data_IF_368644724773
#
_entry.id   IF_368644724773
#
_cell.length_a   1.000
_cell.length_b   1.000
_cell.length_c   1.000
_cell.angle_alpha   90.00
_cell.angle_beta   90.00
_cell.angle_gamma   90.00
#
_symmetry.space_group_name_H-M   'P 1'
#
loop_
_entity.id
_entity.type
_entity.pdbx_description
1 polymer ?
#
# COMPACT_ATOMS: atom_id res chain seq x y z
N UNK A 1 20.29 20.32 -49.67
CA UNK A 1 19.10 19.61 -50.50
C UNK A 1 19.08 19.12 -49.96
N UNK A 2 17.83 18.24 -50.13
CA UNK A 2 17.27 16.89 -49.80
C UNK A 2 16.15 17.08 -49.04
N UNK A 3 14.83 17.70 -49.14
CA UNK A 3 13.26 17.97 -49.01
C UNK A 3 13.06 16.47 -48.70
N UNK A 4 12.88 16.07 -48.14
CA UNK A 4 12.24 14.70 -47.18
C UNK A 4 10.62 14.83 -46.56
N UNK A 5 10.16 15.78 -47.19
CA UNK A 5 8.93 15.70 -46.99
C UNK A 5 7.71 14.56 -47.68
N UNK A 6 7.94 13.36 -46.66
CA UNK A 6 6.69 12.21 -47.09
C UNK A 6 6.22 12.49 -45.87
N UNK A 7 4.69 11.71 -45.52
CA UNK A 7 4.16 11.84 -44.43
C UNK A 7 4.81 10.72 -43.95
N UNK A 8 5.16 11.13 -42.46
CA UNK A 8 5.75 10.18 -41.85
C UNK A 8 5.10 9.34 -41.72
N UNK A 9 5.34 7.82 -41.93
CA UNK A 9 4.55 6.53 -41.45
C UNK A 9 4.65 6.19 -40.23
N UNK A 10 3.12 6.04 -39.23
CA UNK A 10 3.14 5.47 -37.70
C UNK A 10 4.58 5.05 -37.86
N UNK A 11 5.40 4.99 -36.12
CA UNK A 11 6.14 4.06 -35.55
C UNK A 11 7.95 4.50 -36.61
N UNK A 12 7.72 5.65 -37.85
CA UNK A 12 9.27 5.83 -38.08
C UNK A 12 9.95 6.91 -36.98
N UNK A 13 11.22 6.49 -36.86
CA UNK A 13 12.30 7.46 -35.64
C UNK A 13 12.57 8.30 -36.77
N UNK A 14 12.59 9.37 -35.78
CA UNK A 14 13.26 10.69 -36.28
C UNK A 14 13.73 11.52 -35.82
N UNK A 15 15.51 11.77 -36.33
CA UNK A 15 16.19 12.20 -35.57
C UNK A 15 16.34 13.72 -35.00
N UNK A 16 16.16 14.87 -34.13
CA UNK A 16 15.95 15.28 -33.51
C UNK A 16 17.57 16.13 -32.83
N UNK A 17 18.51 16.30 -33.53
CA UNK A 17 19.91 16.07 -32.92
C UNK A 17 20.40 15.28 -32.26
N UNK A 18 20.68 15.79 -31.47
CA UNK A 18 20.74 14.28 -29.95
C UNK A 18 19.75 13.14 -29.99
N UNK A 19 18.49 13.70 -30.30
CA UNK A 19 16.93 13.07 -29.40
C UNK A 19 16.84 11.73 -30.87
N UNK A 20 16.42 11.04 -30.34
CA UNK A 20 15.54 9.64 -31.16
C UNK A 20 14.25 9.95 -30.34
N UNK A 21 13.29 10.41 -31.96
CA UNK A 21 11.48 11.04 -31.60
C UNK A 21 11.06 9.74 -32.24
N UNK A 22 9.90 9.78 -32.04
CA UNK A 22 8.42 8.98 -32.91
C UNK A 22 7.38 9.40 -32.44
N UNK A 23 6.31 9.13 -33.52
CA UNK A 23 5.47 10.10 -33.61
C UNK A 23 3.99 9.06 -32.90
N UNK A 24 4.68 7.93 -32.65
CA UNK A 24 3.91 7.07 -31.72
C UNK A 24 4.18 6.81 -30.23
N UNK A 25 5.19 7.45 -30.18
CA UNK A 25 5.20 7.49 -28.25
C UNK A 25 5.10 9.15 -28.08
N UNK A 26 3.95 8.64 -27.51
CA UNK A 26 3.15 10.13 -26.67
C UNK A 26 2.49 9.66 -25.61
N UNK A 27 2.20 10.46 -25.25
CA UNK A 27 1.37 10.28 -23.42
C UNK A 27 0.56 9.57 -23.66
N UNK A 28 -0.55 9.26 -24.51
CA UNK A 28 -1.44 8.80 -24.58
C UNK A 28 -1.36 7.42 -24.58
N UNK A 29 0.16 6.90 -25.18
CA UNK A 29 0.61 5.62 -25.20
C UNK A 29 1.13 5.41 -24.14
N UNK A 30 1.51 5.98 -23.31
CA UNK A 30 1.91 5.50 -21.27
C UNK A 30 0.91 5.58 -20.89
N UNK A 31 0.19 6.11 -21.05
CA UNK A 31 -1.37 5.88 -20.67
C UNK A 31 -2.09 4.62 -20.63
N UNK A 32 -1.92 4.59 -21.80
CA UNK A 32 -2.40 2.74 -22.33
C UNK A 32 -1.93 1.37 -21.73
N UNK A 33 -0.49 2.02 -21.26
CA UNK A 33 0.70 0.83 -20.83
C UNK A 33 0.02 1.02 -19.73
N UNK A 34 -0.07 2.45 -18.77
CA UNK A 34 -0.93 2.21 -17.06
C UNK A 34 -1.48 1.52 -16.96
N UNK A 35 -2.34 1.57 -17.89
CA UNK A 35 -3.53 1.25 -17.51
C UNK A 35 -3.59 -0.39 -17.69
N UNK A 36 -3.05 -1.02 -18.65
CA UNK A 36 -2.51 -2.09 -18.68
C UNK A 36 -2.02 -2.81 -17.75
N UNK A 37 -0.97 -1.95 -17.19
CA UNK A 37 -0.34 -2.50 -16.23
C UNK A 37 -1.22 -2.52 -14.81
N UNK A 38 -1.57 -1.73 -14.48
CA UNK A 38 -2.92 -1.67 -13.43
C UNK A 38 -4.03 -2.54 -13.46
N UNK A 39 -4.52 -3.19 -14.52
CA UNK A 39 -5.39 -4.11 -15.07
C UNK A 39 -5.05 -5.32 -14.36
N UNK A 40 -3.74 -5.69 -14.78
CA UNK A 40 -3.10 -7.17 -14.56
C UNK A 40 -2.27 -7.46 -13.67
N UNK A 41 -2.38 -6.64 -12.50
CA UNK A 41 -1.77 -6.50 -11.36
C UNK A 41 -2.85 -5.85 -9.98
N UNK A 42 -4.79 -5.84 -10.59
CA UNK A 42 -5.37 -5.86 -9.83
C UNK A 42 -5.96 -6.43 -8.79
N UNK A 43 -5.21 -8.31 -9.14
CA UNK A 43 -5.72 -9.08 -8.04
C UNK A 43 -4.86 -9.85 -7.94
N UNK A 44 -3.15 -9.47 -7.55
CA UNK A 44 -2.47 -10.11 -6.55
C UNK A 44 -2.03 -9.16 -5.40
N UNK A 45 -0.46 -9.55 -4.98
CA UNK A 45 0.03 -8.58 -3.93
C UNK A 45 0.80 -7.26 -4.29
N UNK A 46 1.07 -7.63 -5.81
CA UNK A 46 1.38 -5.94 -6.62
C UNK A 46 -0.17 -4.84 -7.06
N UNK A 47 -1.14 -4.98 -5.93
CA UNK A 47 -2.13 -4.15 -6.07
C UNK A 47 -1.47 -2.65 -5.22
N UNK A 48 -0.29 -2.26 -5.52
CA UNK A 48 -0.10 -1.16 -4.80
C UNK A 48 -0.77 0.09 -5.48
N UNK A 49 -0.81 1.73 -4.83
CA UNK A 49 -0.68 2.45 -4.85
C UNK A 49 0.40 3.31 -5.75
N UNK A 50 0.19 3.76 -6.62
CA UNK A 50 1.28 5.08 -7.52
C UNK A 50 1.15 6.20 -7.42
N UNK A 51 2.63 6.98 -7.67
CA UNK A 51 2.23 8.57 -8.08
C UNK A 51 2.76 8.39 -9.18
N UNK A 52 2.11 9.11 -10.16
CA UNK A 52 3.07 9.73 -10.87
C UNK A 52 2.98 11.19 -10.84
N UNK A 53 4.16 12.44 -11.51
CA UNK A 53 4.27 13.85 -11.15
C UNK A 53 4.96 13.87 -12.70
N UNK A 54 3.97 14.72 -13.11
CA UNK A 54 4.21 15.09 -13.95
C UNK A 54 5.35 16.44 -14.56
N UNK A 55 5.90 16.13 -14.49
CA UNK A 55 7.16 17.28 -14.94
C UNK A 55 6.81 18.15 -16.34
N UNK A 56 6.23 19.28 -16.18
CA UNK A 56 6.10 20.22 -17.87
C UNK A 56 7.17 20.71 -18.06
N UNK A 57 7.55 20.24 -19.41
CA UNK A 57 8.64 21.15 -20.27
C UNK A 57 8.16 21.68 -21.20
N UNK A 58 8.76 22.72 -21.98
CA UNK A 58 8.97 23.37 -23.29
C UNK A 58 9.64 22.57 -24.16
N UNK A 59 9.44 22.80 -25.22
CA UNK A 59 10.51 21.63 -26.00
C UNK A 59 11.10 22.74 -27.05
N UNK A 60 12.36 22.31 -27.06
CA UNK A 60 13.64 23.37 -27.85
C UNK A 60 12.91 23.54 -29.54
N UNK A 61 13.43 24.37 -30.01
CA UNK A 61 13.28 24.34 -31.50
C UNK A 61 13.48 23.35 -32.09
N UNK A 62 13.17 22.52 -33.14
CA UNK A 62 13.29 21.26 -33.79
C UNK A 62 14.64 21.78 -34.82
N UNK A 63 15.28 22.79 -35.14
CA UNK A 63 16.04 23.25 -36.14
C UNK A 63 17.23 23.21 -34.80
N UNK A 64 17.04 24.30 -33.35
CA UNK A 64 18.20 23.73 -32.98
C UNK A 64 17.43 22.64 -31.33
N UNK A 65 18.00 21.63 -31.34
CA UNK A 65 17.11 21.10 -30.21
C UNK A 65 17.92 21.25 -28.71
N UNK A 66 19.25 22.09 -29.30
CA UNK A 66 19.93 22.09 -28.09
C UNK A 66 19.78 23.53 -27.63
N UNK A 67 19.16 24.66 -28.30
CA UNK A 67 18.43 25.82 -27.62
C UNK A 67 17.61 25.62 -26.37
N UNK A 68 17.82 27.27 -25.57
CA UNK A 68 16.58 27.41 -24.80
C UNK A 68 15.21 27.22 -25.28
N UNK A 69 14.15 26.62 -24.78
CA UNK A 69 12.98 26.28 -25.06
C UNK A 69 12.29 27.45 -25.20
N UNK A 70 11.65 27.62 -26.30
CA UNK A 70 10.56 29.17 -26.40
C UNK A 70 8.94 29.05 -25.92
N UNK A 71 7.98 30.10 -25.45
CA UNK A 71 7.22 29.74 -24.97
C UNK A 71 5.92 29.39 -26.04
N UNK A 72 5.87 28.37 -26.12
CA UNK A 72 4.30 27.69 -26.87
C UNK A 72 3.30 28.42 -27.44
N UNK A 73 2.97 28.79 -29.07
CA UNK A 73 1.95 29.90 -29.03
C UNK A 73 0.83 29.25 -28.13
N UNK A 74 -0.26 30.13 -27.77
CA UNK A 74 -1.39 29.61 -26.94
C UNK A 74 -2.57 28.89 -27.97
N UNK A 75 -2.12 28.97 -29.33
CA UNK A 75 -2.75 27.78 -30.40
C UNK A 75 -2.30 26.17 -30.36
N UNK A 76 -0.99 26.29 -29.70
CA UNK A 76 -0.33 25.11 -29.42
C UNK A 76 -0.52 24.34 -28.20
N UNK A 77 -0.63 25.14 -27.01
CA UNK A 77 -1.04 24.31 -25.98
C UNK A 77 -1.92 23.63 -26.57
N UNK A 78 -1.80 22.40 -25.48
CA UNK A 78 -3.47 21.61 -24.88
C UNK A 78 -4.48 21.85 -24.76
N UNK A 79 -5.33 21.59 -25.34
CA UNK A 79 -6.97 22.18 -24.96
C UNK A 79 -7.86 20.67 -25.23
N UNK A 80 -8.66 21.07 -24.63
CA UNK A 80 -10.16 19.97 -24.52
C UNK A 80 -9.61 18.58 -24.67
N UNK A 81 -9.66 17.44 -25.27
CA UNK A 81 -9.18 16.37 -25.46
C UNK A 81 -8.20 15.85 -25.23
N UNK A 82 -6.97 17.00 -25.37
CA UNK A 82 -5.56 16.75 -25.41
C UNK A 82 -5.16 17.25 -24.11
N UNK A 83 -5.92 17.96 -23.18
CA UNK A 83 -5.61 18.25 -21.91
C UNK A 83 -4.95 16.85 -21.19
N UNK A 84 -4.16 16.79 -20.03
CA UNK A 84 -3.55 15.96 -19.42
C UNK A 84 -4.39 14.82 -18.65
N UNK A 85 -5.08 16.06 -18.26
CA UNK A 85 -6.40 15.15 -17.63
C UNK A 85 -6.99 14.39 -18.25
N UNK A 86 -7.54 15.11 -19.35
CA UNK A 86 -8.19 14.24 -20.32
C UNK A 86 -7.80 12.81 -20.91
N UNK A 87 -6.57 13.04 -20.96
CA UNK A 87 -6.04 11.83 -21.68
C UNK A 87 -5.60 10.63 -20.52
N UNK A 88 -5.41 11.09 -19.18
CA UNK A 88 -5.41 10.03 -18.19
C UNK A 88 -6.61 9.53 -17.77
N UNK A 89 -8.02 10.46 -17.57
CA UNK A 89 -9.66 9.82 -17.60
C UNK A 89 -10.33 9.39 -18.59
N UNK A 90 -9.33 8.87 -19.74
CA UNK A 90 -10.03 8.27 -21.02
C UNK A 90 -9.50 7.17 -21.18
N UNK A 91 -7.70 6.92 -20.66
CA UNK A 91 -7.62 5.20 -20.38
C UNK A 91 -7.27 4.81 -18.60
N UNK A 92 -7.34 5.85 -17.43
CA UNK A 92 -6.98 5.32 -16.24
C UNK A 92 -8.11 5.57 -15.21
N UNK A 93 -9.43 6.36 -15.64
CA UNK A 93 -10.50 6.81 -14.83
C UNK A 93 -10.64 6.08 -13.72
N UNK A 94 -11.16 4.56 -13.87
CA UNK A 94 -11.29 3.63 -13.29
C UNK A 94 -10.22 3.72 -12.08
N UNK A 95 -9.08 3.65 -12.43
CA UNK A 95 -7.74 3.63 -11.12
C UNK A 95 -7.57 5.13 -10.73
N UNK A 96 -7.98 6.19 -10.97
CA UNK A 96 -7.32 7.34 -10.27
C UNK A 96 -8.06 7.80 -9.27
N UNK A 97 -7.13 8.13 -8.44
CA UNK A 97 -7.84 8.70 -7.21
C UNK A 97 -7.49 10.24 -7.35
N UNK A 98 -8.98 11.57 -7.09
CA UNK A 98 -8.37 12.70 -7.66
C UNK A 98 -8.73 13.87 -6.24
N UNK A 99 -8.15 15.47 -6.67
CA UNK A 99 -8.39 16.00 -5.71
C UNK A 99 -9.84 16.29 -5.43
N UNK A 100 -10.89 16.42 -6.76
CA UNK A 100 -11.96 16.17 -6.54
C UNK A 100 -12.86 15.44 -5.87
N UNK A 101 -12.57 14.06 -5.90
CA UNK A 101 -13.51 13.14 -5.06
C UNK A 101 -12.55 13.50 -3.28
N UNK A 102 -11.02 13.46 -3.14
CA UNK A 102 -11.16 14.34 -2.10
C UNK A 102 -11.77 15.42 -1.59
N UNK A 103 -11.67 16.32 -1.96
CA UNK A 103 -12.55 17.43 -1.07
C UNK A 103 -14.30 16.84 -1.36
N UNK A 104 -15.01 15.97 -2.13
CA UNK A 104 -15.98 16.11 -1.66
C UNK A 104 -16.64 15.07 -0.73
N UNK A 105 -14.71 13.78 -0.67
CA UNK A 105 -15.17 12.90 0.95
C UNK A 105 -14.97 13.67 2.01
N UNK A 106 -13.89 14.66 1.48
CA UNK A 106 -13.60 15.42 2.76
C UNK A 106 -14.42 16.13 2.97
N UNK A 107 -15.74 16.32 2.48
CA UNK A 107 -16.72 17.68 3.24
C UNK A 107 -18.35 16.72 3.87
N UNK A 108 -18.18 15.59 3.53
CA UNK A 108 -18.75 14.25 4.21
C UNK A 108 -18.19 12.92 3.84
N UNK A 109 -17.76 12.49 5.01
CA UNK A 109 -17.33 11.11 5.08
C UNK A 109 -18.25 10.12 5.38
N UNK A 110 -19.65 10.39 5.35
CA UNK A 110 -20.58 9.70 5.48
C UNK A 110 -21.44 9.99 4.23
N UNK A 111 -20.95 10.33 3.31
CA UNK A 111 -22.07 10.62 1.78
C UNK A 111 -21.70 8.83 1.40
N UNK A 112 -22.18 8.56 0.54
CA UNK A 112 -22.40 7.32 -0.43
C UNK A 112 -21.23 7.46 -0.99
N UNK A 113 -20.15 6.21 -0.87
CA UNK A 113 -19.14 5.69 -1.83
C UNK A 113 -17.75 6.66 -1.33
N UNK A 114 -18.05 7.60 0.04
CA UNK A 114 -17.03 7.99 0.95
C UNK A 114 -16.37 7.38 1.91
N UNK A 115 -15.63 7.61 2.62
CA UNK A 115 -15.02 7.16 3.73
C UNK A 115 -15.00 6.16 5.07
N UNK A 116 -16.63 7.00 4.99
CA UNK A 116 -17.31 5.58 6.48
C UNK A 116 -18.02 5.36 5.92
N UNK A 117 -19.24 4.80 4.55
CA UNK A 117 -19.62 4.19 4.08
C UNK A 117 -19.28 3.14 3.14
N UNK A 118 -17.90 2.26 4.14
CA UNK A 118 -17.19 1.09 3.68
C UNK A 118 -16.96 -0.07 5.09
N UNK A 119 -16.50 -1.15 4.43
CA UNK A 119 -16.48 -1.65 5.88
C UNK A 119 -15.49 -1.59 6.83
N UNK A 120 -15.77 -1.89 8.11
CA UNK A 120 -14.80 -1.41 8.69
C UNK A 120 -13.15 -1.27 8.88
N UNK A 121 -12.92 -2.44 8.25
CA UNK A 121 -11.68 -2.57 7.73
C UNK A 121 -10.95 -1.80 6.33
N UNK A 122 -11.68 -1.20 5.82
CA UNK A 122 -11.42 0.01 4.71
C UNK A 122 -11.56 0.72 5.08
N UNK A 123 -12.14 1.56 6.34
CA UNK A 123 -12.13 3.10 6.76
C UNK A 123 -10.51 3.71 7.11
N UNK A 124 -10.03 4.55 7.14
CA UNK A 124 -9.70 5.31 7.45
C UNK A 124 -9.10 5.39 9.30
N UNK A 125 -8.42 5.40 9.95
CA UNK A 125 -8.35 5.79 11.00
C UNK A 125 -8.22 6.86 11.60
N UNK A 126 -9.78 7.29 12.10
CA UNK A 126 -10.02 8.88 12.32
C UNK A 126 -9.04 9.30 13.59
N UNK A 127 -8.38 8.61 14.33
CA UNK A 127 -6.99 8.76 15.35
C UNK A 127 -6.54 9.98 14.86
N UNK A 128 -5.42 9.99 13.47
CA UNK A 128 -4.65 10.08 12.86
C UNK A 128 -5.39 11.55 12.28
N UNK A 129 -6.31 11.79 12.38
CA UNK A 129 -6.83 13.05 11.47
C UNK A 129 -8.04 13.72 12.63
N UNK A 130 -8.18 15.30 11.44
CA UNK A 130 -9.29 16.07 12.67
C UNK A 130 -11.26 15.91 11.78
N UNK A 131 -11.78 15.17 12.91
CA UNK A 131 -13.23 14.94 12.37
C UNK A 131 -13.99 16.29 12.93
N UNK A 132 -14.86 17.09 12.17
CA UNK A 132 -16.09 18.05 12.65
C UNK A 132 -16.93 17.60 12.06
N UNK A 133 -17.90 17.35 13.43
CA UNK A 133 -19.15 16.96 13.35
C UNK A 133 -20.11 17.95 14.18
N UNK A 134 -19.97 19.35 13.44
CA UNK A 134 -19.95 20.25 14.34
C UNK A 134 -22.08 20.48 13.52
N UNK A 135 -22.17 20.01 12.36
CA UNK A 135 -23.27 19.92 11.93
C UNK A 135 -23.88 18.95 11.26
N UNK A 136 -23.43 17.66 12.11
CA UNK A 136 -23.79 16.67 11.82
C UNK A 136 -24.35 15.79 10.30
N UNK A 137 -22.73 16.59 10.04
CA UNK A 137 -22.24 16.21 9.04
C UNK A 137 -20.69 15.77 9.04
N UNK A 138 -20.45 14.55 9.01
CA UNK A 138 -19.20 14.58 9.53
C UNK A 138 -18.02 15.05 8.13
N UNK A 139 -16.81 15.43 8.53
CA UNK A 139 -15.85 16.77 7.46
C UNK A 139 -14.55 16.24 8.18
N UNK A 140 -13.67 16.70 7.12
CA UNK A 140 -12.32 16.58 8.12
C UNK A 140 -11.39 17.83 6.83
N UNK A 141 -10.53 18.35 7.80
CA UNK A 141 -9.77 19.60 6.92
C UNK A 141 -8.59 19.27 6.54
N UNK A 142 -7.77 17.65 7.15
CA UNK A 142 -6.74 17.19 6.98
C UNK A 142 -6.40 15.46 6.98
N UNK A 143 -7.73 14.97 7.05
CA UNK A 143 -7.79 12.99 7.05
C UNK A 143 -7.87 13.18 5.38
N UNK A 144 -6.67 11.85 5.04
CA UNK A 144 -6.87 11.12 3.78
C UNK A 144 -7.53 9.62 4.05
N UNK A 145 -8.15 9.00 3.01
CA UNK A 145 -8.54 7.57 2.97
C UNK A 145 -6.87 6.83 3.20
N UNK A 146 -7.46 5.86 3.66
CA UNK A 146 -6.58 4.86 3.97
C UNK A 146 -6.46 3.61 2.47
N UNK A 147 -5.21 3.00 2.55
CA UNK A 147 -4.63 2.49 1.16
C UNK A 147 -5.71 1.42 0.80
N UNK A 148 -6.33 0.47 2.22
CA UNK A 148 -7.35 -0.29 1.86
C UNK A 148 -8.83 0.40 1.41
N UNK A 149 -8.69 1.71 1.96
CA UNK A 149 -9.96 2.43 0.84
C UNK A 149 -9.72 2.86 -0.40
N UNK A 150 -8.65 3.01 -0.86
CA UNK A 150 -8.03 3.89 -2.04
C UNK A 150 -8.24 1.98 -2.89
N UNK A 151 -7.58 1.44 -2.76
CA UNK A 151 -7.15 -0.08 -3.61
C UNK A 151 -7.92 -1.19 -3.58
N UNK A 152 -8.47 -1.18 -2.27
CA UNK A 152 -9.22 -2.62 -2.04
C UNK A 152 -10.50 -2.34 -2.06
N UNK A 153 -11.39 -1.03 -1.57
CA UNK A 153 -12.72 -0.96 -1.69
C UNK A 153 -12.85 0.00 -2.92
N UNK A 154 -12.33 0.86 -3.69
CA UNK A 154 -12.31 1.30 -4.64
C UNK A 154 -12.08 0.95 -6.06
N UNK A 155 -10.91 0.17 -5.61
CA UNK A 155 -10.26 -0.51 -6.96
C UNK A 155 -9.12 0.60 -7.80
N UNK A 156 -8.54 1.86 -6.82
CA UNK A 156 -7.99 2.77 -7.36
C UNK A 156 -6.57 2.82 -6.68
N UNK A 157 -5.98 3.28 -7.86
CA UNK A 157 -3.95 2.92 -7.50
C UNK A 157 -3.10 3.90 -7.85
N UNK A 158 -4.19 5.06 -8.29
CA UNK A 158 -3.45 6.04 -9.47
C UNK A 158 -3.62 7.77 -8.93
N UNK A 159 -2.38 8.24 -8.21
CA UNK A 159 -2.18 9.06 -7.60
C UNK A 159 -2.14 10.19 -8.43
N UNK A 160 -2.24 11.05 -9.42
CA UNK A 160 -1.44 12.53 -10.17
C UNK A 160 -1.26 13.51 -10.27
N UNK A 161 0.03 14.09 -10.12
CA UNK A 161 0.13 15.71 -9.76
C UNK A 161 1.21 16.51 -10.63
N UNK A 162 0.97 17.44 -10.70
CA UNK A 162 2.07 18.33 -11.17
C UNK A 162 3.57 18.30 -10.66
N UNK A 163 4.39 17.77 -11.17
CA UNK A 163 5.60 18.31 -10.74
C UNK A 163 6.31 19.59 -11.12
N UNK A 164 8.01 19.61 -11.27
CA UNK A 164 8.09 20.99 -11.90
C UNK A 164 7.40 21.41 -13.62
N UNK A 165 7.51 22.70 -13.17
CA UNK A 165 6.58 23.25 -14.52
C UNK A 165 7.52 24.63 -15.26
N UNK A 166 7.97 24.65 -16.22
CA UNK A 166 8.84 25.46 -16.59
C UNK A 166 7.92 26.63 -16.74
N UNK A 167 9.02 27.90 -16.89
CA UNK A 167 7.86 29.28 -17.27
C UNK A 167 7.14 29.20 -18.11
N UNK A 168 8.29 28.67 -18.93
CA UNK A 168 7.39 28.64 -20.81
C UNK A 168 6.04 28.13 -21.14
N UNK A 169 5.74 27.05 -19.89
CA UNK A 169 4.69 26.56 -20.02
C UNK A 169 3.57 27.17 -18.95
N UNK A 170 3.56 27.92 -18.68
CA UNK A 170 2.78 28.84 -17.69
C UNK A 170 1.76 29.23 -18.64
N UNK A 171 0.83 29.62 -19.38
CA UNK A 171 0.20 29.74 -20.03
C UNK A 171 -0.44 28.08 -20.54
N UNK A 172 -0.26 26.81 -19.88
CA UNK A 172 -1.26 25.52 -20.07
C UNK A 172 -2.51 26.04 -19.16
N UNK A 173 -3.34 25.23 -19.44
CA UNK A 173 -4.45 25.45 -18.77
C UNK A 173 -4.96 24.46 -17.66
N UNK A 174 -3.87 25.08 -16.31
CA UNK A 174 -4.17 24.03 -15.42
C UNK A 174 -5.52 23.96 -14.47
N UNK A 175 -5.61 25.30 -14.68
CA UNK A 175 -7.64 25.09 -13.84
C UNK A 175 -8.60 24.16 -14.63
N UNK A 176 -8.78 23.69 -15.76
CA UNK A 176 -9.34 23.04 -16.69
C UNK A 176 -8.66 21.67 -15.97
N UNK A 177 -7.77 21.22 -15.42
CA UNK A 177 -7.15 19.73 -14.94
C UNK A 177 -7.31 19.79 -12.99
N UNK A 178 -7.96 20.96 -12.33
CA UNK A 178 -7.57 20.75 -11.04
C UNK A 178 -8.42 20.30 -10.00
N UNK A 179 -9.57 19.46 -10.99
CA UNK A 179 -10.30 18.78 -10.56
C UNK A 179 -9.69 16.94 -10.50
N UNK A 180 -8.85 16.84 -11.09
CA UNK A 180 -8.91 15.75 -12.14
C UNK A 180 -6.91 15.05 -11.50
N UNK A 181 -5.97 16.40 -11.80
CA UNK A 181 -4.69 16.50 -11.46
C UNK A 181 -4.19 17.06 -9.90
N UNK A 182 -4.06 16.50 -9.27
CA UNK A 182 -2.95 17.49 -8.02
C UNK A 182 -2.40 18.78 -8.34
N UNK A 183 -2.20 19.68 -7.94
CA UNK A 183 -1.39 21.04 -7.76
C UNK A 183 -0.04 20.76 -7.74
N UNK A 184 0.66 21.35 -7.74
CA UNK A 184 2.42 21.41 -7.89
C UNK A 184 2.58 21.69 -5.94
N UNK A 185 3.42 20.60 -5.44
CA UNK A 185 3.70 20.77 -4.08
C UNK A 185 2.16 20.13 -3.13
N UNK A 186 1.47 19.72 -3.51
CA UNK A 186 0.14 19.05 -2.61
C UNK A 186 0.68 17.70 -2.03
N UNK A 187 1.41 16.92 -2.96
CA UNK A 187 1.65 15.42 -2.45
C UNK A 187 3.26 15.60 -2.26
N UNK A 188 4.25 16.38 -3.03
CA UNK A 188 5.57 15.70 -2.78
C UNK A 188 6.00 16.91 -2.43
N UNK A 189 5.59 17.97 -1.62
CA UNK A 189 6.01 19.55 -1.04
C UNK A 189 6.91 18.38 0.00
N UNK A 190 8.07 19.33 0.29
CA UNK A 190 9.51 18.62 1.06
C UNK A 190 9.11 19.73 2.12
N UNK A 191 8.88 18.69 3.28
CA UNK A 191 8.84 19.12 4.62
C UNK A 191 10.28 20.01 4.89
N UNK A 192 10.12 21.04 5.56
CA UNK A 192 11.53 22.08 5.83
C UNK A 192 11.63 21.22 7.66
N UNK A 193 12.62 20.55 7.09
CA UNK A 193 13.76 19.89 8.34
C UNK A 193 15.33 20.77 8.43
N UNK A 194 15.94 20.81 9.25
CA UNK A 194 17.06 21.27 9.78
C UNK A 194 17.88 20.40 10.04
N UNK A 195 18.87 19.68 9.57
CA UNK A 195 20.25 18.43 9.35
C UNK A 195 21.31 18.82 9.89
N UNK A 196 21.19 17.89 11.23
CA UNK A 196 22.72 18.11 12.02
C UNK A 196 23.75 17.07 12.35
N UNK A 197 24.94 16.81 12.58
CA UNK A 197 25.30 15.94 12.90
C UNK A 197 24.60 15.01 13.84
N UNK A 198 23.86 15.64 14.73
CA UNK A 198 23.08 14.80 16.21
C UNK A 198 21.72 14.53 15.83
N UNK A 199 21.12 14.45 14.19
CA UNK A 199 20.05 14.33 13.53
C UNK A 199 19.30 15.19 13.34
N UNK A 200 17.79 15.03 13.20
CA UNK A 200 17.19 16.63 12.82
C UNK A 200 16.92 17.13 13.98
N UNK A 201 17.56 18.34 13.85
CA UNK A 201 17.08 20.03 14.52
C UNK A 201 16.20 20.62 14.79
N UNK A 202 15.45 20.53 13.72
CA UNK A 202 14.16 21.13 13.34
C UNK A 202 13.51 20.77 12.77
N UNK A 203 11.86 20.66 12.99
CA UNK A 203 10.88 19.90 11.78
C UNK A 203 10.56 18.64 12.24
N UNK A 204 11.01 18.18 13.50
CA UNK A 204 10.79 17.17 14.11
C UNK A 204 9.52 16.68 14.59
N UNK A 205 8.12 15.29 14.06
CA UNK A 205 7.22 15.27 14.31
C UNK A 205 7.15 15.23 15.84
N UNK A 206 8.41 14.42 16.41
CA UNK A 206 8.25 14.19 17.90
C UNK A 206 8.61 15.38 18.79
N UNK A 207 7.57 15.47 19.70
CA UNK A 207 8.23 16.46 20.64
C UNK A 207 7.89 15.75 22.08
N UNK A 208 8.73 16.22 22.91
CA UNK A 208 9.10 15.90 24.61
C UNK A 208 8.27 16.54 25.32
N UNK A 209 6.89 15.65 25.61
CA UNK A 209 5.74 15.99 26.41
C UNK A 209 4.59 17.24 25.91
N UNK A 210 4.96 16.84 24.38
CA UNK A 210 3.75 17.19 23.67
C UNK A 210 3.20 16.01 22.43
N UNK A 211 2.30 15.55 22.81
CA UNK A 211 1.33 14.69 21.75
C UNK A 211 0.59 14.71 21.24
N UNK A 212 0.53 15.95 20.86
CA UNK A 212 -0.23 16.98 19.60
C UNK A 212 0.39 17.10 18.13
N UNK A 213 0.43 16.43 17.15
CA UNK A 213 1.23 16.49 16.16
C UNK A 213 0.73 18.19 15.60
N UNK A 214 1.12 19.03 15.27
CA UNK A 214 0.63 20.43 14.92
C UNK A 214 0.65 20.11 13.81
N UNK A 215 -1.43 20.61 13.25
CA UNK A 215 -1.64 20.71 11.86
C UNK A 215 -1.40 21.78 10.81
N UNK A 216 -1.00 22.91 11.74
CA UNK A 216 -0.57 24.19 11.39
C UNK A 216 0.07 24.14 10.22
N UNK A 217 0.73 22.90 9.85
CA UNK A 217 1.99 23.27 8.79
C UNK A 217 1.61 21.73 7.83
N UNK A 218 0.35 22.13 7.32
CA UNK A 218 -0.33 21.33 6.49
C UNK A 218 0.12 19.59 6.22
N UNK A 219 0.32 18.95 7.41
CA UNK A 219 1.01 17.37 7.73
C UNK A 219 0.31 16.25 6.41
N UNK A 220 -0.15 16.85 5.89
CA UNK A 220 -1.16 15.87 4.82
C UNK A 220 0.16 14.72 4.25
N UNK A 221 1.23 15.43 4.13
CA UNK A 221 2.26 14.25 4.02
C UNK A 221 3.92 15.15 4.71
N UNK A 222 4.38 14.11 5.24
CA UNK A 222 5.14 14.09 5.47
C UNK A 222 6.68 13.61 4.75
N UNK A 223 7.67 14.30 3.81
CA UNK A 223 7.95 14.01 2.90
C UNK A 223 9.57 14.72 3.51
N UNK A 224 10.46 14.31 3.20
CA UNK A 224 11.62 14.37 2.87
C UNK A 224 12.91 14.07 1.82
N UNK A 225 12.88 15.50 0.94
CA UNK A 225 14.41 15.22 0.26
C UNK A 225 15.73 15.03 0.05
N UNK A 226 16.34 13.49 0.55
CA UNK A 226 17.96 13.42 0.91
C UNK A 226 18.63 14.13 -0.80
N UNK A 227 19.23 14.85 -0.54
CA UNK A 227 19.79 15.56 -2.02
C UNK A 227 21.26 15.24 -1.61
N UNK A 228 22.30 15.33 -2.74
CA UNK A 228 23.63 15.94 -2.83
C UNK A 228 24.10 17.07 -1.92
N UNK A 229 24.60 16.38 -1.29
CA UNK A 229 25.80 17.30 -0.08
C UNK A 229 25.05 17.01 1.18
N UNK A 230 24.68 16.47 2.06
CA UNK A 230 24.53 15.45 3.59
C UNK A 230 25.44 14.61 3.74
N UNK A 231 25.96 14.82 4.54
CA UNK A 231 26.97 14.15 5.64
C UNK A 231 26.86 13.07 5.36
N UNK A 232 25.96 12.24 5.44
CA UNK A 232 25.53 10.93 6.53
C UNK A 232 23.85 10.17 6.24
N UNK A 233 24.05 10.11 4.31
CA UNK A 233 22.47 9.64 4.23
C UNK A 233 21.90 8.62 5.02
N UNK A 234 22.42 7.52 5.50
CA UNK A 234 21.74 6.21 5.97
C UNK A 234 21.24 7.08 7.62
N UNK A 235 22.27 7.78 8.26
CA UNK A 235 21.77 8.04 9.86
C UNK A 235 20.56 8.92 9.44
N UNK A 236 20.75 9.96 8.28
CA UNK A 236 19.59 11.09 8.44
C UNK A 236 18.66 10.38 7.95
N UNK A 237 18.16 9.28 6.79
CA UNK A 237 17.38 8.60 6.76
C UNK A 237 16.67 8.29 7.54
N UNK A 238 17.41 7.66 8.82
CA UNK A 238 16.79 6.56 10.02
C UNK A 238 16.39 7.69 10.91
N UNK A 239 17.54 9.27 11.07
CA UNK A 239 16.68 10.10 12.10
C UNK A 239 15.03 10.65 11.38
N UNK A 240 15.13 11.01 10.46
CA UNK A 240 13.97 11.63 9.78
C UNK A 240 13.16 10.73 9.87
N UNK A 241 12.54 9.31 9.43
CA UNK A 241 12.10 8.29 9.70
C UNK A 241 11.56 8.10 11.74
N UNK A 242 12.12 8.57 12.25
CA UNK A 242 11.88 8.14 13.85
C UNK A 242 11.37 9.82 13.93
N UNK A 243 11.70 10.66 13.07
CA UNK A 243 10.90 12.03 13.29
C UNK A 243 9.80 12.02 12.45
N UNK A 244 9.37 10.86 12.31
CA UNK A 244 7.92 11.03 11.30
C UNK A 244 7.94 11.90 10.07
N UNK A 245 9.14 11.18 9.50
CA UNK A 245 9.19 11.96 8.13
C UNK A 245 9.68 11.06 7.42
N UNK A 246 9.06 10.37 6.01
CA UNK A 246 9.52 9.40 5.17
C UNK A 246 10.70 10.37 4.41
N UNK A 247 11.62 9.85 4.11
CA UNK A 247 13.18 9.94 3.62
C UNK A 247 13.09 9.67 1.76
N UNK A 248 12.81 10.85 1.25
CA UNK A 248 12.54 10.17 -0.66
C UNK A 248 14.47 10.64 -0.87
N UNK A 249 14.56 9.30 -1.37
CA UNK A 249 16.42 9.18 -1.81
C UNK A 249 16.19 10.11 -3.63
N UNK A 250 17.04 11.25 -3.21
CA UNK A 250 17.02 11.83 -4.72
C UNK A 250 18.35 12.33 -5.24
N UNK A 251 18.90 11.34 -5.22
CA UNK A 251 20.77 11.33 -5.52
C UNK A 251 21.19 9.47 -5.81
N UNK A 252 21.87 9.77 -6.21
CA UNK A 252 23.15 8.15 -6.75
C UNK A 252 23.60 7.93 -5.56
N UNK A 253 23.52 7.17 -5.48
CA UNK A 253 24.54 6.91 -4.08
C UNK A 253 25.66 5.67 -4.97
N UNK A 254 27.06 6.14 -4.00
CA UNK A 254 28.29 5.95 -4.35
C UNK A 254 28.45 6.31 -5.67
N UNK A 255 27.90 7.02 -6.55
CA UNK A 255 27.83 7.42 -7.95
C UNK A 255 27.53 6.44 -8.88
N UNK A 256 27.11 5.52 -8.35
CA UNK A 256 26.46 4.06 -8.97
C UNK A 256 25.14 3.73 -8.87
N UNK A 257 24.39 3.20 -9.98
CA UNK A 257 22.80 3.24 -9.83
C UNK A 257 22.48 1.34 -9.22
N UNK A 258 21.65 1.41 -8.57
CA UNK A 258 21.19 0.84 -7.77
C UNK A 258 20.58 -0.63 -8.97
N UNK A 259 20.84 -0.71 -10.74
CA UNK A 259 20.75 -1.61 -11.17
C UNK A 259 22.24 -2.17 -11.42
N UNK A 260 23.92 -1.48 -10.75
CA UNK A 260 25.12 -1.92 -10.73
C UNK A 260 25.22 -2.04 -9.65
N UNK A 261 24.99 -1.82 -8.59
CA UNK A 261 25.40 -2.21 -7.24
C UNK A 261 24.21 -1.34 -6.40
N UNK A 262 22.98 -3.02 -6.03
CA UNK A 262 21.96 -2.35 -5.06
C UNK A 262 22.47 -2.16 -3.10
N UNK A 263 23.77 -2.58 -2.99
CA UNK A 263 23.96 -2.96 -1.83
C UNK A 263 23.82 -1.24 -0.69
N UNK A 264 24.33 0.00 -1.94
CA UNK A 264 23.86 0.99 -0.52
C UNK A 264 22.36 1.56 -0.46
N UNK A 265 21.80 1.08 -1.87
CA UNK A 265 20.04 1.05 -1.53
C UNK A 265 19.59 0.17 -0.50
N UNK A 266 20.01 -0.62 -0.18
CA UNK A 266 19.53 -1.68 0.35
C UNK A 266 19.92 -0.96 1.88
N UNK A 267 20.88 -0.81 2.15
CA UNK A 267 21.26 -0.01 3.59
C UNK A 267 20.33 1.25 3.32
N UNK A 268 20.09 2.05 2.80
CA UNK A 268 19.21 2.92 2.68
C UNK A 268 18.23 2.69 3.01
N UNK A 269 17.22 1.61 2.42
CA UNK A 269 16.02 0.67 2.65
C UNK A 269 15.99 0.05 3.95
N UNK A 270 17.17 -0.50 4.95
CA UNK A 270 17.18 -0.79 6.12
C UNK A 270 17.09 0.18 6.87
N UNK A 271 17.92 1.40 6.85
CA UNK A 271 17.71 2.39 8.08
C UNK A 271 16.52 3.53 7.81
N UNK A 272 15.36 2.97 7.06
CA UNK A 272 14.15 3.55 7.37
C UNK A 272 13.17 2.45 7.70
N UNK A 273 13.73 1.10 8.06
CA UNK A 273 13.06 0.30 8.74
C UNK A 273 12.89 0.60 10.42
N UNK A 274 12.03 0.98 10.92
CA UNK A 274 11.94 1.77 12.54
C UNK A 274 11.28 0.69 13.08
N UNK A 275 10.75 -0.42 12.88
CA UNK A 275 9.99 -1.40 13.62
C UNK A 275 11.21 -2.43 14.43
N UNK A 276 11.63 -3.70 13.55
CA UNK A 276 12.22 -4.60 13.61
C UNK A 276 13.96 -4.13 13.88
N UNK A 277 14.33 -4.93 14.56
CA UNK A 277 16.56 -4.56 14.95
C UNK A 277 16.85 -5.47 13.77
N UNK A 278 17.91 -5.34 14.16
CA UNK A 278 19.07 -5.82 12.90
C UNK A 278 18.79 -7.13 13.13
N UNK A 279 18.35 -8.31 12.12
CA UNK A 279 18.46 -9.75 12.38
C UNK A 279 16.80 -9.97 12.83
N UNK A 280 16.09 -9.57 13.25
CA UNK A 280 14.59 -9.36 13.47
C UNK A 280 13.55 -9.08 12.96
N UNK A 281 12.46 -10.02 12.72
CA UNK A 281 12.11 -10.96 13.63
C UNK A 281 13.11 -12.45 13.43
N UNK A 282 14.13 -13.13 13.79
CA UNK A 282 14.42 -13.95 14.09
C UNK A 282 13.86 -15.48 13.60
N UNK A 283 14.66 -15.97 12.59
CA UNK A 283 14.02 -17.11 11.74
C UNK A 283 14.16 -18.46 13.08
N UNK A 284 12.89 -18.61 13.37
CA UNK A 284 12.91 -19.97 14.50
C UNK A 284 12.71 -20.51 13.46
N UNK A 285 13.60 -21.92 13.62
CA UNK A 285 13.46 -23.44 12.87
C UNK A 285 12.60 -24.39 13.74
N UNK A 286 11.69 -24.97 13.27
CA UNK A 286 10.53 -26.48 13.52
C UNK A 286 11.87 -27.02 14.35
N UNK A 287 12.85 -27.28 14.23
CA UNK A 287 13.99 -27.89 15.05
C UNK A 287 14.66 -27.35 16.59
N UNK A 288 14.66 -26.27 16.67
CA UNK A 288 14.80 -25.57 17.91
C UNK A 288 13.80 -25.07 19.00
N UNK A 289 14.63 -24.83 20.10
CA UNK A 289 14.25 -24.52 21.70
C UNK A 289 13.27 -23.28 21.82
N UNK A 290 13.77 -22.66 19.98
CA UNK A 290 12.87 -20.85 20.35
C UNK A 290 12.11 -20.96 19.74
N UNK A 291 11.11 -22.44 19.66
CA UNK A 291 9.78 -22.22 19.45
C UNK A 291 8.88 -21.07 20.11
N UNK A 292 9.54 -20.72 21.45
CA UNK A 292 8.44 -19.58 22.59
C UNK A 292 9.04 -18.16 21.96
N UNK A 293 9.89 -17.70 21.15
CA UNK A 293 10.04 -16.47 20.22
C UNK A 293 9.47 -15.74 19.40
N UNK A 294 8.06 -16.31 20.38
CA UNK A 294 6.78 -15.57 18.93
C UNK A 294 5.91 -14.29 19.36
N UNK A 295 6.70 -13.65 20.27
CA UNK A 295 6.07 -12.51 20.98
C UNK A 295 6.89 -11.22 20.50
N UNK A 296 6.69 -10.06 20.31
CA UNK A 296 7.63 -9.23 20.30
C UNK A 296 7.13 -8.30 21.31
N UNK A 297 8.44 -7.88 21.68
CA UNK A 297 8.93 -6.40 22.31
C UNK A 297 10.19 -5.73 21.84
N UNK A 298 9.75 -4.24 22.71
CA UNK A 298 10.87 -3.20 22.30
C UNK A 298 11.36 -3.31 23.35
N UNK A 299 12.68 -2.81 22.48
CA UNK A 299 14.24 -2.57 23.71
C UNK A 299 14.29 -1.52 23.78
N UNK A 300 14.53 -1.16 25.21
CA UNK A 300 14.51 0.61 25.66
C UNK A 300 16.04 0.83 24.69
N UNK A 301 16.83 -0.35 24.82
CA UNK A 301 18.21 0.63 24.21
C UNK A 301 18.53 0.62 22.92
N UNK A 302 17.89 0.14 22.07
CA UNK A 302 18.02 -0.02 20.42
C UNK A 302 16.66 1.07 20.20
N UNK A 303 15.80 1.00 20.76
CA UNK A 303 14.45 1.66 20.03
C UNK A 303 13.99 0.82 19.00
N UNK A 304 14.18 -0.66 18.94
CA UNK A 304 13.81 -1.56 17.92
C UNK A 304 12.94 -2.44 18.50
N UNK A 305 12.45 -3.41 17.85
CA UNK A 305 11.28 -4.80 18.38
C UNK A 305 12.45 -6.07 17.94
N UNK A 306 12.42 -7.06 19.10
CA UNK A 306 12.80 -8.11 18.71
C UNK A 306 11.50 -9.24 19.67
N UNK A 307 11.91 -10.41 18.75
CA UNK A 307 10.82 -11.53 19.41
C UNK A 307 11.53 -12.16 20.16
N UNK A 308 10.61 -12.41 21.58
CA UNK A 308 11.15 -12.50 22.82
C UNK A 308 10.03 -13.85 23.19
N UNK A 309 10.52 -14.98 24.16
CA UNK A 309 9.86 -15.96 24.63
C UNK A 309 8.63 -15.34 25.24
N UNK A 310 7.45 -15.76 24.92
CA UNK A 310 6.05 -15.09 25.24
C UNK A 310 5.86 -15.23 26.50
N UNK A 311 6.35 -16.47 27.55
CA UNK A 311 6.20 -17.12 28.86
C UNK A 311 7.45 -16.15 29.62
N UNK A 312 8.09 -15.16 29.43
CA UNK A 312 8.66 -13.94 30.05
C UNK A 312 7.92 -13.01 30.98
N UNK A 313 8.27 -12.92 32.10
CA UNK A 313 7.78 -11.54 32.17
C UNK A 313 8.34 -9.89 32.20
N UNK A 314 7.33 -9.36 31.12
CA UNK A 314 7.57 -7.57 31.03
C UNK A 314 6.39 -6.83 31.26
N UNK A 315 6.88 -5.94 30.76
CA UNK A 315 5.70 -4.88 31.53
C UNK A 315 5.06 -4.62 29.54
N UNK A 316 4.11 -3.69 30.01
CA UNK A 316 3.32 -4.13 28.50
C UNK A 316 3.41 -2.55 28.17
N UNK A 317 3.13 -2.38 26.53
CA UNK A 317 2.95 -1.04 25.86
C UNK A 317 1.38 -0.66 26.18
N UNK A 318 0.51 0.14 26.94
CA UNK A 318 -0.72 0.59 26.51
C UNK A 318 -0.78 1.89 26.12
N UNK A 319 -1.59 1.89 24.68
CA UNK A 319 -2.00 3.40 24.00
C UNK A 319 -2.58 4.16 25.03
N UNK A 320 -3.56 4.85 25.03
CA UNK A 320 -4.21 5.90 25.59
C UNK A 320 -5.36 5.55 24.09
N UNK A 321 -7.07 5.77 24.53
CA UNK A 321 -7.62 5.62 23.70
C UNK A 321 -7.96 6.95 22.84
N UNK A 322 -8.19 6.85 21.66
CA UNK A 322 -8.29 8.02 20.98
C UNK A 322 -6.76 8.55 20.58
N UNK A 323 -5.48 8.50 21.48
CA UNK A 323 -4.50 8.85 21.51
C UNK A 323 -2.96 8.58 21.11
N UNK A 324 -3.04 8.70 19.77
CA UNK A 324 -1.95 7.30 18.84
C UNK A 324 -0.66 7.46 19.34
N UNK A 325 -0.09 9.03 20.15
CA UNK A 325 0.97 9.23 20.07
C UNK A 325 1.21 8.80 21.40
N UNK A 326 0.04 9.07 22.33
CA UNK A 326 0.15 8.72 24.09
C UNK A 326 0.43 7.44 24.68
N UNK A 327 1.53 7.15 25.27
CA UNK A 327 1.83 5.32 26.20
C UNK A 327 2.25 5.29 27.06
N UNK A 328 1.10 4.49 27.83
CA UNK A 328 1.25 4.31 28.83
C UNK A 328 1.98 2.77 29.17
N UNK A 329 2.70 2.33 30.27
CA UNK A 329 3.35 1.66 30.68
C UNK A 329 2.01 0.47 31.79
N UNK A 330 2.36 -0.52 31.42
CA UNK A 330 1.31 -1.54 32.31
C UNK A 330 1.89 -1.50 34.06
N UNK A 331 0.94 -1.68 34.88
CA UNK A 331 1.36 -1.71 35.98
C UNK A 331 2.13 -2.57 36.63
N UNK A 332 2.23 -3.53 36.22
CA UNK A 332 2.79 -5.09 36.76
C UNK A 332 3.11 -5.71 35.22
N UNK A 333 4.35 -6.54 35.66
CA UNK A 333 4.59 -6.81 34.52
C UNK A 333 3.80 -8.47 34.51
N UNK A 334 3.95 -9.15 33.58
CA UNK A 334 3.42 -10.10 33.53
C UNK A 334 3.83 -11.20 31.60
N UNK A 335 3.08 -12.41 31.73
CA UNK A 335 3.38 -13.22 30.63
C UNK A 335 2.49 -12.27 29.16
N UNK A 336 2.76 -12.50 27.98
CA UNK A 336 2.37 -12.29 26.82
C UNK A 336 0.89 -12.33 26.92
N UNK A 337 0.02 -13.49 27.09
CA UNK A 337 -1.24 -13.28 27.43
C UNK A 337 -1.97 -12.68 28.43
N UNK A 338 -1.31 -11.75 29.18
CA UNK A 338 -1.68 -11.82 30.90
C UNK A 338 -1.55 -9.95 30.97
N UNK A 339 -0.83 -9.63 30.03
CA UNK A 339 0.12 -8.24 30.34
C UNK A 339 -1.45 -6.96 30.00
N UNK A 340 -2.13 -7.59 29.17
CA UNK A 340 -3.42 -6.36 29.12
C UNK A 340 -4.14 -6.13 30.02
N UNK A 341 -4.16 -6.88 30.95
CA UNK A 341 -4.42 -7.12 32.15
C UNK A 341 -4.36 -5.44 33.29
N UNK A 342 -2.82 -5.21 32.91
CA UNK A 342 -1.77 -3.91 33.58
C UNK A 342 -2.00 -2.91 33.00
N UNK A 343 -2.79 -2.83 31.53
CA UNK A 343 -3.25 -1.39 31.04
C UNK A 343 -4.50 -0.99 32.15
N UNK A 344 -5.16 0.55 32.24
CA UNK A 344 -5.84 1.11 32.76
C UNK A 344 -7.36 0.87 32.33
N UNK A 345 -8.11 1.50 32.33
CA UNK A 345 -9.61 1.42 31.49
C UNK A 345 -9.38 2.67 30.99
N UNK A 346 -8.91 3.21 30.41
CA UNK A 346 -8.44 4.24 29.36
C UNK A 346 -7.57 3.91 28.49
N UNK A 347 -7.03 2.76 28.67
CA UNK A 347 -5.40 2.72 27.52
C UNK A 347 -6.11 0.93 27.01
N UNK A 348 -5.22 0.61 25.90
CA UNK A 348 -5.19 -0.68 25.47
C UNK A 348 -3.89 -1.23 25.23
N UNK A 349 -3.81 -2.59 25.67
CA UNK A 349 -2.30 -2.89 25.28
C UNK A 349 -2.29 -2.84 23.63
N UNK A 350 -1.36 -2.83 23.63
CA UNK A 350 -1.04 -2.25 21.78
C UNK A 350 -0.11 -1.89 21.16
N UNK A 351 0.49 -1.91 20.22
CA UNK A 351 1.62 -1.77 19.37
C UNK A 351 1.45 -0.98 18.64
N UNK A 352 2.94 0.06 18.47
CA UNK A 352 2.91 1.60 17.21
C UNK A 352 2.81 0.96 16.01
N UNK A 353 2.11 1.94 15.55
CA UNK A 353 1.33 1.94 13.93
C UNK A 353 2.38 2.37 12.88
N UNK A 354 3.21 3.38 13.78
CA UNK A 354 4.10 4.41 12.82
C UNK A 354 5.40 4.66 13.40
N UNK A 355 6.36 4.70 12.59
CA UNK A 355 8.04 5.09 13.04
C UNK A 355 7.25 6.56 14.45
N UNK A 356 6.55 7.40 14.39
CA UNK A 356 6.72 8.50 15.10
C UNK A 356 6.49 8.20 16.83
N UNK A 357 5.04 6.78 16.34
CA UNK A 357 4.47 6.48 17.93
C UNK A 357 5.55 5.58 18.24
N UNK A 358 6.40 4.31 17.37
CA UNK A 358 7.23 4.01 17.88
C UNK A 358 8.56 5.23 18.74
N UNK A 359 8.78 6.05 18.45
CA UNK A 359 9.45 7.04 19.11
C UNK A 359 9.08 7.43 20.85
N UNK A 360 7.81 7.54 20.26
CA UNK A 360 6.50 8.34 21.80
C UNK A 360 6.86 6.84 22.25
N UNK A 361 6.42 5.92 22.45
CA UNK A 361 6.43 4.91 23.27
C UNK A 361 8.00 4.34 23.96
N UNK A 362 9.49 4.79 22.84
CA UNK A 362 10.38 4.50 23.18
C UNK A 362 11.07 5.57 24.40
N UNK A 363 10.24 6.31 24.04
CA UNK A 363 10.46 7.60 25.34
C UNK A 363 9.96 7.58 26.47
N UNK A 364 8.13 7.46 26.06
CA UNK A 364 7.69 6.77 26.88
C UNK A 364 8.43 5.04 28.19
N UNK A 365 8.70 4.44 27.40
CA UNK A 365 9.39 3.29 28.15
C UNK A 365 10.53 3.70 29.24
N UNK A 366 11.67 4.30 28.40
CA UNK A 366 12.80 4.86 29.02
C UNK A 366 12.94 5.75 30.45
N UNK A 367 11.57 6.54 30.02
CA UNK A 367 11.27 7.71 31.47
C UNK A 367 11.14 6.63 32.78
N UNK A 368 10.09 5.29 32.09
CA UNK A 368 9.64 4.62 33.06
C UNK A 368 10.78 4.05 34.23
N UNK A 369 11.57 3.65 33.33
CA UNK A 369 12.80 2.90 33.38
C UNK A 369 13.32 3.80 34.62
N UNK A 370 14.05 4.91 33.81
CA UNK A 370 14.24 5.80 34.91
C UNK A 370 13.83 6.12 36.57
N UNK A 371 12.37 6.41 36.45
CA UNK A 371 11.94 6.11 37.52
C UNK A 371 11.89 5.03 37.85
N UNK A 372 11.59 4.19 37.87
CA UNK A 372 11.00 2.68 38.62
C UNK A 372 12.73 2.04 38.34
N UNK A 373 13.99 2.29 38.69
CA UNK A 373 15.40 1.75 38.61
C UNK A 373 15.16 0.04 39.11
N UNK A 374 15.92 -0.83 38.51
CA UNK A 374 15.41 -1.90 38.80
C UNK A 374 17.41 -1.82 39.16
N UNK A 375 16.90 -2.48 40.95
CA UNK A 375 18.18 -2.82 41.81
C UNK A 375 19.57 -3.54 41.35
N UNK A 376 18.66 -4.48 40.84
CA UNK A 376 19.54 -5.78 40.48
C UNK A 376 20.33 -5.62 38.96
N UNK A 377 19.69 -5.12 38.00
CA UNK A 377 20.35 -4.24 36.35
C UNK A 377 21.83 -4.01 36.37
N UNK A 378 22.53 -5.14 35.78
CA UNK A 378 24.24 -4.92 36.11
C UNK A 378 24.43 -4.24 34.55
N UNK A 379 24.13 -2.46 35.06
CA UNK A 379 24.54 -1.77 33.56
C UNK A 379 26.15 -1.95 32.96
N UNK A 380 26.54 -2.54 33.22
CA UNK A 380 27.96 -3.02 32.61
C UNK A 380 27.84 -3.25 31.00
N UNK A 381 27.67 -2.03 30.44
CA UNK A 381 27.77 -1.90 28.64
C UNK A 381 28.96 -1.83 28.29
N UNK A 382 29.55 -2.71 28.26
CA UNK A 382 30.56 -2.90 27.26
C UNK A 382 30.80 -4.06 26.12
N UNK A 383 29.05 -4.64 26.08
CA UNK A 383 29.08 -5.13 24.62
C UNK A 383 28.33 -4.72 23.93
N UNK A 384 28.80 -5.02 22.28
CA UNK A 384 28.34 -4.28 20.99
C UNK A 384 26.38 -4.28 21.30
N UNK A 385 25.91 -3.48 21.76
CA UNK A 385 24.71 -3.37 20.99
C UNK A 385 23.31 -4.74 21.47
N UNK A 386 23.69 -5.33 22.47
CA UNK A 386 22.88 -6.59 22.56
C UNK A 386 22.78 -6.14 24.55
N UNK A 387 21.75 -5.06 24.94
CA UNK A 387 21.51 -5.19 26.70
C UNK A 387 20.85 -7.07 26.72
N UNK A 388 21.30 -7.59 26.65
CA UNK A 388 20.66 -9.19 27.91
C UNK A 388 19.67 -8.77 29.16
N UNK A 389 19.90 -8.22 29.13
CA UNK A 389 18.84 -7.19 30.60
C UNK A 389 17.45 -7.42 30.14
N UNK A 390 16.95 -8.34 30.53
CA UNK A 390 15.37 -8.51 30.16
C UNK A 390 14.34 -7.40 30.71
N UNK A 391 14.47 -6.82 31.80
CA UNK A 391 14.50 -5.61 32.15
C UNK A 391 14.02 -4.38 31.27
N UNK A 392 15.01 -4.12 30.27
CA UNK A 392 14.75 -3.25 28.79
C UNK A 392 13.50 -3.52 28.01
N UNK A 393 13.26 -4.75 28.31
CA UNK A 393 12.44 -4.88 27.25
C UNK A 393 10.49 -4.77 27.26
N UNK A 394 9.79 -4.10 26.78
CA UNK A 394 8.58 -3.99 26.53
C UNK A 394 7.68 -4.91 25.55
N UNK A 395 6.41 -5.25 26.16
CA UNK A 395 5.70 -6.08 25.32
C UNK A 395 5.16 -5.31 24.44
N UNK A 396 5.15 -6.12 23.56
CA UNK A 396 4.26 -5.01 22.07
C UNK A 396 2.73 -6.10 21.72
N UNK A 397 1.49 -5.55 21.69
CA UNK A 397 0.60 -6.72 20.91
C UNK A 397 1.03 -6.89 19.46
N UNK A 398 2.03 -7.41 19.22
CA UNK A 398 2.18 -8.28 18.40
C UNK A 398 2.84 -9.41 18.28
N UNK A 399 2.50 -10.99 17.57
CA UNK A 399 2.93 -11.47 17.68
C UNK A 399 2.55 -12.96 16.57
N UNK A 400 3.43 -13.75 16.53
CA UNK A 400 2.90 -14.88 15.49
C UNK A 400 2.49 -15.93 16.08
N UNK A 401 1.85 -16.33 16.80
CA UNK A 401 1.28 -17.24 18.00
C UNK A 401 0.16 -18.01 17.03
N UNK A 402 -0.47 -17.55 16.17
CA UNK A 402 -1.33 -18.37 15.53
C UNK A 402 -0.88 -19.04 14.12
N UNK A 403 0.04 -18.77 13.73
CA UNK A 403 1.05 -19.38 12.76
C UNK A 403 2.58 -18.64 12.57
N UNK A 404 3.83 -19.62 12.64
CA UNK A 404 5.09 -19.59 12.67
C UNK A 404 5.70 -18.68 11.85
N UNK A 405 5.45 -18.30 10.18
CA UNK A 405 5.71 -17.20 9.79
C UNK A 405 4.48 -16.04 9.23
N UNK A 406 3.47 -15.89 10.31
CA UNK A 406 2.46 -14.46 10.15
C UNK A 406 2.95 -14.17 11.68
N UNK A 407 2.97 -12.94 11.09
CA UNK A 407 3.10 -12.17 12.60
C UNK A 407 1.80 -10.94 12.31
N UNK A 408 0.99 -10.73 13.82
CA UNK A 408 -0.44 -10.42 13.50
C UNK A 408 -0.51 -9.58 14.77
N UNK A 409 -1.27 -8.69 14.37
CA UNK A 409 -1.70 -7.27 15.72
C UNK A 409 -2.40 -8.29 16.85
N UNK A 410 -2.84 -7.44 17.90
CA UNK A 410 -3.84 -8.52 18.83
C UNK A 410 -3.06 -10.32 19.09
N UNK A 411 -3.32 -10.15 20.80
CA UNK A 411 -2.82 -11.66 21.38
C UNK A 411 -4.39 -12.66 20.66
N UNK A 412 -5.41 -12.89 20.47
CA UNK A 412 -6.60 -13.17 20.04
C UNK A 412 -6.60 -13.39 18.31
N UNK A 413 -5.66 -13.19 17.34
CA UNK A 413 -6.05 -12.96 15.85
C UNK A 413 -5.22 -14.11 15.22
N UNK A 414 -6.21 -14.62 14.47
CA UNK A 414 -5.67 -15.18 13.43
C UNK A 414 -5.22 -14.58 12.16
N UNK A 415 -4.11 -15.34 11.68
CA UNK A 415 -3.28 -14.82 10.41
C UNK A 415 -3.94 -14.48 9.22
N UNK A 416 -4.75 -13.50 8.75
CA UNK A 416 -5.06 -13.05 7.46
C UNK A 416 -4.43 -13.59 6.28
N UNK A 417 -3.62 -14.24 6.11
CA UNK A 417 -2.76 -14.93 4.63
C UNK A 417 -3.00 -16.86 4.95
N UNK A 418 -3.06 -17.19 5.77
CA UNK A 418 -3.59 -18.30 5.55
C UNK A 418 -4.91 -18.65 5.33
N UNK A 419 -5.13 -18.88 4.51
CA UNK A 419 -6.80 -19.22 3.79
C UNK A 419 -6.68 -20.73 4.84
N UNK A 420 -7.59 -20.00 6.06
CA UNK A 420 -8.69 -21.49 6.78
C UNK A 420 -8.63 -22.19 5.48
N UNK A 421 -8.25 -23.39 5.19
CA UNK A 421 -8.22 -24.16 4.16
C UNK A 421 -9.79 -24.15 3.37
N UNK A 422 -10.16 -24.00 2.30
CA UNK A 422 -11.39 -24.03 1.83
C UNK A 422 -11.78 -24.98 2.20
N UNK A 423 -12.89 -25.37 3.23
CA UNK A 423 -13.21 -26.82 3.71
C UNK A 423 -13.30 -27.54 1.97
N UNK A 424 -12.94 -28.84 2.12
CA UNK A 424 -13.08 -29.58 1.23
C UNK A 424 -14.47 -29.66 0.20
N UNK A 425 -15.39 -29.05 1.19
CA UNK A 425 -16.93 -28.86 0.48
C UNK A 425 -16.55 -28.38 -1.36
N UNK A 426 -15.76 -27.36 -1.29
CA UNK A 426 -16.18 -26.99 -2.95
C UNK A 426 -15.20 -28.11 -3.70
N UNK A 427 -14.37 -28.66 -3.25
CA UNK A 427 -13.70 -30.03 -3.79
C UNK A 427 -15.25 -31.51 -4.34
N UNK A 428 -16.00 -31.41 -3.37
CA UNK A 428 -17.11 -32.33 -3.58
C UNK A 428 -18.21 -31.85 -4.45
N UNK A 429 -18.28 -30.50 -4.34
CA UNK A 429 -19.83 -30.12 -5.27
C UNK A 429 -19.65 -30.24 -6.80
N UNK A 430 -18.17 -29.76 -7.28
CA UNK A 430 -18.01 -29.95 -8.77
C UNK A 430 -18.21 -31.41 -9.20
N UNK A 431 -17.95 -32.10 -8.56
CA UNK A 431 -18.28 -33.86 -8.86
C UNK A 431 -19.29 -33.94 -8.94
N UNK A 432 -20.37 -34.00 -7.90
CA UNK A 432 -21.59 -33.95 -7.48
C UNK A 432 -22.38 -33.31 -8.48
N UNK A 433 -22.49 -32.50 -8.86
CA UNK A 433 -23.43 -31.41 -9.58
C UNK A 433 -23.03 -32.23 -11.15
N UNK A 434 -21.73 -32.67 -11.36
CA UNK A 434 -21.50 -32.90 -12.96
C UNK A 434 -22.44 -34.43 -13.06
N UNK A 435 -22.12 -34.80 -12.19
CA UNK A 435 -22.84 -36.75 -11.69
C UNK A 435 -24.48 -36.28 -11.81
N UNK A 436 -25.21 -35.69 -11.09
CA UNK A 436 -26.51 -35.25 -11.23
C UNK A 436 -26.89 -34.85 -12.51
N UNK A 437 -26.12 -33.88 -13.26
CA UNK A 437 -26.44 -33.65 -14.38
C UNK A 437 -26.51 -34.80 -15.31
N UNK A 438 -25.40 -35.63 -15.47
CA UNK A 438 -25.20 -37.15 -16.13
C UNK A 438 -26.84 -37.91 -16.29
N UNK A 439 -26.68 -37.91 -14.38
CA UNK A 439 -28.03 -39.33 -14.44
C UNK A 439 -29.35 -38.58 -14.93
N UNK A 440 -29.63 -37.02 -14.91
CA UNK A 440 -30.66 -36.66 -15.11
C UNK A 440 -30.62 -37.05 -16.45
N UNK A 441 -29.45 -36.22 -17.66
CA UNK A 441 -29.32 -36.72 -19.01
C UNK A 441 -29.56 -38.26 -19.16
N UNK A 442 -29.10 -39.19 -18.73
CA UNK A 442 -29.34 -40.80 -19.01
C UNK A 442 -30.77 -41.17 -18.54
N UNK A 443 -31.27 -40.52 -17.11
CA UNK A 443 -32.84 -41.25 -17.15
C UNK A 443 -33.57 -40.25 -18.33
N UNK A 444 -33.25 -39.09 -19.25
CA UNK A 444 -34.16 -38.56 -19.74
C UNK A 444 -34.13 -39.22 -21.16
N UNK A 445 -32.77 -39.67 -21.53
CA UNK A 445 -32.90 -40.81 -22.94
C UNK A 445 -33.37 -41.72 -22.33
N UNK A 446 -33.11 -42.52 -21.55
CA UNK A 446 -34.38 -43.51 -21.13
C UNK A 446 -35.18 -43.32 -21.57
N UNK A 447 -36.55 -42.39 -20.64
CA UNK A 447 -37.52 -42.17 -21.54
C UNK A 447 -38.05 -41.93 -22.36
N UNK A 448 -36.53 -40.89 -23.16
CA UNK A 448 -36.77 -40.88 -24.64
C UNK A 448 -37.22 -42.06 -25.87
N UNK A 449 -36.08 -42.98 -25.45
CA UNK A 449 -36.20 -44.72 -25.89
C UNK A 449 -37.77 -45.18 -25.69
N UNK A 450 -38.00 -45.29 -24.35
CA UNK A 450 -38.89 -45.77 -23.95
C UNK A 450 -40.18 -45.16 -24.81
N UNK A 451 -40.38 -43.75 -25.21
CA UNK A 451 -41.44 -43.34 -25.42
C UNK A 451 -41.55 -43.22 -26.98
N UNK A 452 -40.25 -43.58 -27.81
CA UNK A 452 -39.76 -43.88 -28.76
C UNK A 452 -40.29 -45.47 -29.33
N UNK A 453 -39.81 -46.45 -28.64
CA UNK A 453 -40.30 -48.04 -28.45
C UNK A 453 -41.36 -48.12 -28.07
N UNK A 454 -42.34 -47.83 -27.69
CA UNK A 454 -43.95 -47.40 -27.29
C UNK A 454 -44.96 -46.95 -28.56
N UNK A 455 -44.02 -45.58 -29.14
CA UNK A 455 -44.62 -45.54 -30.09
C UNK A 455 -44.60 -46.25 -31.39
N UNK A 456 -42.94 -47.07 -31.78
CA UNK A 456 -43.26 -48.32 -32.65
C UNK A 456 -43.66 -49.14 -32.44
N UNK A 457 -43.52 -49.92 -31.19
CA UNK A 457 -44.60 -50.99 -31.09
C UNK A 457 -46.20 -50.57 -30.95
N UNK A 458 -46.58 -49.55 -30.90
CA UNK A 458 -48.24 -48.82 -31.43
C UNK A 458 -48.30 -48.79 -33.09
N UNK A 459 -47.24 -48.25 -33.92
CA UNK A 459 -47.47 -48.51 -35.09
C UNK A 459 -46.93 -49.88 -35.70
N UNK A 460 -46.21 -50.46 -35.20
CA UNK A 460 -46.05 -52.11 -35.54
C UNK A 460 -47.78 -53.30 -34.85
N UNK A 461 -48.31 -52.68 -34.37
CA UNK A 461 -49.43 -53.52 -33.98
C UNK A 461 -50.18 -52.84 -35.16
N UNK A 462 -50.37 -51.74 -35.61
CA UNK A 462 -50.89 -51.32 -36.83
C UNK A 462 -51.31 -51.82 -38.39
N UNK A 463 -49.95 -52.54 -37.91
CA UNK A 463 -48.98 -53.25 -39.47
C UNK A 463 -49.17 -54.48 -39.32
N UNK A 464 -50.12 -55.47 -39.09
CA UNK A 464 -50.18 -56.93 -39.04
C UNK A 464 -51.07 -57.65 -39.80
N UNK A 465 -51.63 -57.26 -40.59
CA UNK A 465 -52.25 -58.43 -41.55
C UNK A 465 -52.03 -58.02 -43.27
N UNK A 466 -51.89 -58.87 -43.98
CA UNK A 466 -51.10 -58.86 -45.32
C UNK A 466 -49.65 -58.42 -45.40
N UNK A 467 -48.65 -59.74 -45.64
CA UNK A 467 -48.85 -61.50 -46.32
C UNK A 467 -48.57 -61.54 -47.55
N UNK A 468 -47.17 -61.78 -48.07
CA UNK A 468 -46.73 -62.35 -49.12
C UNK A 468 -46.11 -60.97 -50.20
N UNK A 469 -44.92 -61.78 -50.76
CA UNK A 469 -44.62 -62.29 -51.90
C UNK A 469 -43.33 -62.93 -51.45
N UNK A 470 -43.33 -63.88 -51.84
CA UNK A 470 -42.31 -64.84 -51.84
C UNK A 470 -41.67 -65.00 -53.37
N UNK A 471 -40.32 -64.58 -53.74
CA UNK A 471 -39.77 -65.10 -55.27
C UNK A 471 -39.71 -66.44 -55.91
N UNK A 472 -40.75 -66.86 -57.08
CA UNK A 472 -39.75 -67.67 -57.28
C UNK A 472 -41.02 -68.47 -58.57
N UNK A 473 -40.75 -68.02 -59.74
CA UNK A 473 -41.29 -69.28 -60.82
C UNK A 473 -39.38 -69.33 -61.84
N UNK A 474 -40.26 -70.57 -62.59
CA UNK A 474 -40.99 -71.94 -62.56
C UNK A 474 -40.62 -73.07 -62.54
N UNK A 475 -41.77 -74.39 -62.82
CA UNK A 475 -41.35 -75.59 -63.19
C UNK A 475 -43.04 -75.93 -63.51
#
# INVERSE_FOLDING_TARGET
MGDGNGPSSEGTLIGAGPYACTTSVNFDLFMSIMAAFLADTETDLNATTLYLSLNLHAAAPADDPTASADTPAANALPSGRNLLSSIIQRNNSAYTYTPGQLREQRSNLDARGSWFEVETEYRPESVYFTVNDADQIPSTPNGWPSESFIELSNAQRLLVEYGSVDPQMEGYNFTADASQIFPQDYISSSSSVDLNASGVAEGCFFQEGSYEVSIANNNSWALHHLNDGELDVLSDAGNLTDCGISPILNQTLEEVTASENYRPYLAYVASTMWPWGAGEPRRVSEDDSDDNYRCASLNATTGRWQATDCQEAHYGACRENNEPYRWRISTAQGIYQKVDRGCNSDSEFATPRTALENTYLVNAWREYLEEHPNPNSNTNTQNNGASQSNDELLWLNFNNLDATTCWVLGQNTTCPYISTTVSETRQVVVPTVAAVIVFVCAVLTIFVKCAANRQNTKRRKRRGEDGWDYEGVPS
#
